data_IF_262890417762
#
_entry.id   IF_262890417762
#
_cell.length_a   1.000
_cell.length_b   1.000
_cell.length_c   1.000
_cell.angle_alpha   90.00
_cell.angle_beta   90.00
_cell.angle_gamma   90.00
#
_symmetry.space_group_name_H-M   'P 1'
#
loop_
_entity.id
_entity.type
_entity.pdbx_description
1 polymer ?
#
# COMPACT_ATOMS: atom_id res chain seq x y z
N UNK A 1 26.40 0.50 15.44
CA UNK A 1 26.51 0.53 14.22
C UNK A 1 25.49 -0.67 13.98
N UNK A 2 24.79 -1.41 14.73
CA UNK A 2 23.48 -2.46 14.58
C UNK A 2 21.95 -2.08 15.00
N UNK A 3 22.03 -0.65 15.61
CA UNK A 3 20.53 -0.79 15.83
C UNK A 3 19.45 0.04 14.87
N UNK A 4 19.88 0.13 13.46
CA UNK A 4 18.84 0.42 12.34
C UNK A 4 17.96 -0.41 11.74
N UNK A 5 18.71 -1.61 11.69
CA UNK A 5 18.21 -3.27 11.51
C UNK A 5 17.28 -3.67 12.54
N UNK A 6 17.49 -3.68 13.81
CA UNK A 6 16.41 -3.54 14.95
C UNK A 6 15.23 -2.87 14.77
N UNK A 7 15.07 -1.93 14.58
CA UNK A 7 14.14 -0.87 14.11
C UNK A 7 13.35 -1.17 12.94
N UNK A 8 14.09 -1.81 11.65
CA UNK A 8 13.16 -2.31 10.71
C UNK A 8 12.28 -3.43 10.83
N UNK A 9 12.45 -3.92 12.12
CA UNK A 9 11.93 -5.66 11.93
C UNK A 9 10.69 -5.09 12.53
N UNK A 10 9.76 -3.99 13.38
CA UNK A 10 8.57 -3.28 13.02
C UNK A 10 7.98 -2.62 11.97
N UNK A 11 8.98 -2.44 11.00
CA UNK A 11 8.99 -1.88 9.75
C UNK A 11 8.76 -3.28 8.87
N UNK A 12 8.79 -4.59 8.99
CA UNK A 12 8.61 -5.71 8.38
C UNK A 12 7.68 -5.95 7.37
N UNK A 13 6.46 -5.42 7.78
CA UNK A 13 4.84 -5.22 7.37
C UNK A 13 4.81 -4.63 5.72
N UNK A 14 5.50 -3.23 6.11
CA UNK A 14 5.69 -2.34 5.17
C UNK A 14 7.31 -2.89 4.17
N UNK A 15 8.01 -3.82 4.72
CA UNK A 15 8.91 -4.30 4.36
C UNK A 15 7.96 -5.76 3.17
N UNK A 16 6.54 -6.02 3.50
CA UNK A 16 6.01 -6.83 2.74
C UNK A 16 5.15 -6.04 1.30
N UNK A 17 4.93 -4.94 1.48
CA UNK A 17 4.53 -3.63 0.67
C UNK A 17 5.67 -3.91 -0.01
N UNK A 18 7.24 -3.84 0.53
CA UNK A 18 8.32 -3.20 0.10
C UNK A 18 9.12 -4.41 -0.32
N UNK A 19 8.89 -5.89 -0.22
CA UNK A 19 9.68 -7.09 -0.33
C UNK A 19 9.29 -7.35 -2.09
N UNK A 20 8.88 -6.62 -2.36
CA UNK A 20 8.32 -6.72 -4.14
C UNK A 20 9.43 -6.42 -4.95
N UNK A 21 10.65 -5.91 -4.49
CA UNK A 21 11.55 -5.39 -5.31
C UNK A 21 12.83 -6.32 -5.83
N UNK A 22 12.82 -7.02 -6.89
CA UNK A 22 13.83 -6.46 -7.82
C UNK A 22 12.83 -6.57 -9.59
N UNK A 23 13.83 -5.69 -10.30
CA UNK A 23 13.76 -5.52 -11.86
C UNK A 23 12.56 -5.42 -12.37
N UNK A 24 12.10 -4.53 -13.02
CA UNK A 24 12.78 -3.27 -14.30
C UNK A 24 11.29 -2.65 -14.76
N UNK A 25 11.79 -1.27 -15.36
CA UNK A 25 11.95 -0.87 -16.66
C UNK A 25 11.94 0.80 -16.74
N UNK A 26 11.89 0.80 -15.05
CA UNK A 26 12.87 2.54 -15.19
C UNK A 26 14.14 1.95 -14.45
N UNK A 27 15.15 2.85 -14.24
CA UNK A 27 16.27 2.02 -13.71
C UNK A 27 15.79 2.60 -12.61
N UNK A 28 15.44 2.00 -11.61
CA UNK A 28 15.15 2.09 -9.98
C UNK A 28 16.73 2.03 -9.35
N UNK A 29 16.58 3.53 -9.35
CA UNK A 29 18.09 4.34 -8.72
C UNK A 29 17.46 3.60 -6.75
N UNK A 30 18.58 2.55 -6.65
CA UNK A 30 18.58 1.57 -5.20
C UNK A 30 18.77 2.65 -3.91
N UNK A 31 19.32 3.95 -4.27
CA UNK A 31 19.64 5.11 -3.23
C UNK A 31 18.38 5.87 -2.88
N UNK A 32 17.25 5.49 -3.73
CA UNK A 32 15.67 6.31 -3.29
C UNK A 32 15.09 5.54 -2.86
N UNK A 33 14.92 4.41 -2.35
CA UNK A 33 14.57 3.34 -1.20
C UNK A 33 14.32 4.10 0.08
N UNK A 34 15.66 4.12 0.62
CA UNK A 34 15.64 5.27 1.94
C UNK A 34 14.52 6.60 1.84
N UNK A 35 14.60 7.53 0.75
CA UNK A 35 14.01 8.21 -0.05
C UNK A 35 12.92 8.26 0.33
N UNK A 36 12.04 6.76 -0.30
CA UNK A 36 10.71 6.30 -0.76
C UNK A 36 10.40 6.29 1.28
N UNK A 37 10.87 5.66 1.78
CA UNK A 37 10.48 5.41 2.99
C UNK A 37 10.47 6.25 3.95
N UNK A 38 11.37 7.20 3.70
CA UNK A 38 11.41 8.28 4.39
C UNK A 38 10.23 9.45 4.04
N UNK A 39 10.13 9.77 3.27
CA UNK A 39 8.60 10.47 2.33
C UNK A 39 7.44 9.36 2.81
N UNK A 40 7.39 7.98 2.90
CA UNK A 40 6.08 7.45 3.18
C UNK A 40 5.99 8.29 4.99
N UNK A 41 6.85 7.61 5.61
CA UNK A 41 7.25 8.72 7.24
C UNK A 41 6.64 9.66 7.21
N UNK A 42 6.87 10.75 6.59
CA UNK A 42 7.26 12.18 6.67
C UNK A 42 5.91 12.88 6.21
N UNK A 43 5.31 12.20 5.38
CA UNK A 43 3.73 12.77 3.96
C UNK A 43 3.00 11.76 3.88
N UNK A 44 2.92 10.94 4.41
CA UNK A 44 1.92 10.01 4.23
C UNK A 44 1.05 8.69 5.36
N UNK A 45 0.02 8.09 4.90
CA UNK A 45 -0.27 7.47 5.70
C UNK A 45 -1.02 6.16 5.07
N UNK A 46 -1.21 5.08 5.50
CA UNK A 46 -1.62 3.43 4.51
C UNK A 46 -2.76 3.70 3.99
N UNK A 47 -4.07 4.81 4.56
CA UNK A 47 -5.15 4.75 3.68
C UNK A 47 -5.21 5.53 2.79
N UNK A 48 -4.06 6.33 2.63
CA UNK A 48 -4.37 7.34 1.72
C UNK A 48 -3.56 7.05 -0.07
N UNK A 49 -2.85 6.00 0.52
CA UNK A 49 -1.74 5.69 -0.36
C UNK A 49 -2.68 4.03 -0.76
N UNK A 50 -3.52 3.71 -0.06
CA UNK A 50 -4.40 2.58 -0.71
C UNK A 50 -5.45 2.90 -1.33
N UNK A 51 -5.51 4.41 -0.86
CA UNK A 51 -6.99 4.75 -1.70
C UNK A 51 -6.66 5.32 -2.95
N UNK A 52 -5.53 6.16 -2.60
CA UNK A 52 -4.35 6.22 -4.18
C UNK A 52 -4.60 5.10 -5.31
N UNK A 53 -3.74 4.33 -4.89
CA UNK A 53 -3.05 3.03 -6.00
C UNK A 53 -4.79 1.87 -6.39
N UNK A 54 -5.51 1.93 -5.33
CA UNK A 54 -6.80 1.27 -5.66
C UNK A 54 -7.63 1.82 -6.91
N UNK A 55 -7.67 3.55 -6.76
CA UNK A 55 -8.18 4.40 -7.98
C UNK A 55 -8.02 4.04 -8.91
N UNK A 56 -6.32 4.79 -9.09
CA UNK A 56 -5.54 4.76 -10.23
C UNK A 56 -5.37 3.22 -10.87
N UNK A 57 -5.19 2.31 -10.32
CA UNK A 57 -5.10 0.57 -10.56
C UNK A 57 -6.62 0.45 -11.35
N UNK A 58 -7.44 0.65 -11.10
CA UNK A 58 -8.99 0.58 -11.69
C UNK A 58 -9.27 1.40 -12.59
N UNK A 59 -8.51 2.60 -12.82
CA UNK A 59 -8.57 3.75 -13.93
C UNK A 59 -7.79 3.09 -14.64
N UNK A 60 -6.75 2.32 -14.84
CA UNK A 60 -5.94 1.87 -15.95
C UNK A 60 -6.51 0.35 -15.86
N UNK A 61 -6.67 0.14 -15.24
CA UNK A 61 -7.33 -1.71 -15.39
C UNK A 61 -8.40 -1.77 -15.39
N UNK A 62 -10.20 -1.41 -15.60
CA UNK A 62 -11.27 -1.40 -14.93
C UNK A 62 -11.78 -3.15 -14.64
N UNK A 63 -11.23 -4.19 -15.11
CA UNK A 63 -11.56 -5.60 -14.66
C UNK A 63 -10.98 -5.17 -12.92
N UNK A 64 -10.80 -4.65 -12.92
CA UNK A 64 -10.30 -4.75 -11.32
C UNK A 64 -11.17 -4.22 -10.48
N UNK A 65 -12.09 -2.88 -11.02
CA UNK A 65 -12.89 -2.84 -10.75
C UNK A 65 -14.39 -3.40 -9.77
N UNK A 66 -14.50 -3.41 -8.66
CA UNK A 66 -15.45 -4.30 -7.94
C UNK A 66 -16.91 -3.77 -8.30
N UNK A 67 -17.29 -3.42 -8.68
CA UNK A 67 -18.62 -3.29 -9.26
C UNK A 67 -19.24 -2.10 -8.72
N UNK A 68 -19.16 -1.91 -7.70
CA UNK A 68 -19.72 -0.84 -6.80
C UNK A 68 -18.94 0.19 -6.00
N UNK A 69 -19.56 1.15 -5.37
CA UNK A 69 -18.72 2.30 -5.04
C UNK A 69 -18.46 1.15 -3.41
N UNK A 70 -19.63 0.82 -2.94
CA UNK A 70 -19.43 0.20 -1.47
C UNK A 70 -18.43 -1.18 -1.49
N UNK A 71 -18.47 -1.54 -2.87
CA UNK A 71 -17.30 -2.71 -2.69
C UNK A 71 -16.07 -1.95 -2.81
N UNK A 72 -15.62 -1.08 -3.38
CA UNK A 72 -14.28 -0.22 -3.64
C UNK A 72 -14.08 0.48 -2.47
N UNK A 73 -14.91 0.85 -1.44
CA UNK A 73 -14.51 0.98 0.08
C UNK A 73 -13.77 -0.27 0.70
N UNK A 74 -14.97 -1.24 0.57
CA UNK A 74 -14.87 -3.00 1.20
C UNK A 74 -13.39 -3.40 0.90
N UNK A 75 -13.12 -3.37 -0.74
CA UNK A 75 -11.52 -3.75 -1.13
C UNK A 75 -10.66 -2.52 -0.32
N UNK A 76 -10.52 -1.41 -0.37
CA UNK A 76 -9.77 -0.76 0.55
C UNK A 76 -9.47 -1.04 1.82
N UNK A 77 -10.55 -1.01 2.23
CA UNK A 77 -10.54 -1.62 4.01
C UNK A 77 -9.98 -3.65 3.98
N UNK A 78 -10.76 -4.01 3.25
CA UNK A 78 -9.37 -5.23 3.23
C UNK A 78 -8.54 -5.38 3.17
N UNK A 79 -7.59 -4.62 2.51
CA UNK A 79 -6.15 -4.42 2.02
C UNK A 79 -5.74 -3.95 3.10
N UNK A 80 -5.85 -3.22 3.91
CA UNK A 80 -5.67 -2.42 5.39
C UNK A 80 -5.67 -3.44 6.09
N UNK A 81 -6.28 -4.53 6.33
CA UNK A 81 -6.68 -5.56 6.98
C UNK A 81 -5.78 -6.55 6.99
N UNK A 82 -5.51 -6.63 5.32
CA UNK A 82 -4.48 -7.77 5.13
C UNK A 82 -3.38 -7.18 5.41
N UNK A 83 -3.15 -6.07 5.64
CA UNK A 83 -1.75 -5.64 5.69
C UNK A 83 -0.97 -5.82 7.57
N UNK A 84 -2.58 -5.82 8.17
CA UNK A 84 -2.13 -5.74 9.44
C UNK A 84 -2.34 -7.64 9.85
N UNK A 85 -1.97 -7.95 8.85
CA UNK A 85 -1.89 -10.27 9.32
C UNK A 85 -0.59 -10.45 9.30
N UNK A 86 -0.41 -11.28 10.17
CA UNK A 86 0.88 -12.31 10.56
C UNK A 86 1.63 -12.62 8.91
N UNK A 87 2.76 -11.86 8.98
CA UNK A 87 3.35 -12.68 7.71
C UNK A 87 3.15 -13.69 6.90
N UNK A 88 3.09 -14.72 7.39
CA UNK A 88 2.57 -16.34 6.93
C UNK A 88 1.39 -16.56 6.02
N UNK A 89 -0.17 -15.49 6.87
CA UNK A 89 -1.13 -15.38 6.55
C UNK A 89 -1.02 -14.68 5.34
N UNK A 90 -0.44 -13.00 5.19
CA UNK A 90 -0.82 -12.18 3.70
C UNK A 90 0.12 -13.26 2.78
N UNK A 91 1.27 -13.97 3.09
CA UNK A 91 2.24 -14.35 1.91
C UNK A 91 1.16 -15.40 1.37
N UNK A 92 0.13 -16.67 1.86
CA UNK A 92 -0.59 -16.77 1.02
C UNK A 92 -1.73 -16.39 0.39
N UNK A 93 -1.90 -15.18 1.06
CA UNK A 93 -3.24 -14.65 0.40
C UNK A 93 -2.46 -14.05 -0.80
N UNK A 94 -1.60 -13.01 -0.95
CA UNK A 94 -0.66 -13.37 -2.23
C UNK A 94 -0.19 -13.83 -3.01
N UNK A 95 -0.46 -15.36 -2.51
CA UNK A 95 0.16 -16.44 -3.48
C UNK A 95 -0.98 -16.74 -4.03
N UNK A 96 -2.35 -16.02 -3.60
CA UNK A 96 -3.70 -16.35 -4.34
C UNK A 96 -4.67 -17.59 -3.89
N UNK A 97 -4.24 -17.68 -2.79
CA UNK A 97 -4.89 -18.90 -2.29
C UNK A 97 -5.96 -18.19 -1.49
N UNK A 98 -7.74 -19.12 -1.69
CA UNK A 98 -8.87 -18.49 -1.37
C UNK A 98 -8.57 -18.24 0.48
N UNK A 99 -9.68 -16.65 0.74
CA UNK A 99 -9.18 -16.20 1.85
C UNK A 99 -10.91 -16.10 2.51
N UNK A 100 -10.73 -14.98 3.34
CA UNK A 100 -11.91 -14.47 4.03
C UNK A 100 -11.87 -12.76 3.52
N UNK A 101 -10.71 -12.95 2.58
CA UNK A 101 -10.73 -11.47 2.26
C UNK A 101 -10.98 -11.25 0.36
N UNK A 102 -11.90 -11.50 0.11
CA UNK A 102 -12.41 -12.06 -1.33
C UNK A 102 -12.32 -10.82 -2.18
N UNK A 103 -12.62 -10.26 -2.20
CA UNK A 103 -12.02 -8.80 -3.16
C UNK A 103 -10.58 -8.72 -3.31
N UNK A 104 -10.01 -8.64 -1.97
CA UNK A 104 -8.34 -8.73 -2.24
C UNK A 104 -7.74 -9.64 -2.97
N UNK A 105 -8.58 -11.01 -2.70
CA UNK A 105 -8.06 -12.21 -3.36
C UNK A 105 -8.58 -12.07 -4.93
N UNK A 106 -9.67 -12.03 -5.40
CA UNK A 106 -10.24 -11.73 -6.54
C UNK A 106 -8.92 -10.75 -7.79
N UNK A 107 -9.06 -8.90 -6.72
CA UNK A 107 -8.35 -8.09 -7.73
C UNK A 107 -7.00 -9.05 -7.63
N UNK A 108 -6.20 -9.58 -6.81
CA UNK A 108 -4.67 -10.16 -7.25
C UNK A 108 -4.81 -11.08 -7.77
N UNK A 109 -5.87 -11.79 -8.66
CA UNK A 109 -5.94 -12.84 -9.04
C UNK A 109 -6.26 -12.26 -10.62
N UNK A 110 -6.50 -11.19 -10.62
CA UNK A 110 -6.86 -10.36 -11.79
C UNK A 110 -5.36 -9.62 -12.07
N UNK A 111 -4.71 -8.82 -11.41
CA UNK A 111 -3.32 -8.69 -11.39
C UNK A 111 -2.26 -9.49 -11.94
N UNK A 112 -2.57 -10.20 -11.47
CA UNK A 112 -1.89 -11.40 -11.95
C UNK A 112 -1.95 -11.90 -13.59
N UNK A 113 -3.26 -11.84 -14.07
CA UNK A 113 -3.11 -12.45 -15.10
C UNK A 113 -2.53 -11.31 -16.14
N UNK A 114 -3.09 -10.13 -15.84
CA UNK A 114 -2.57 -8.53 -16.61
C UNK A 114 -0.84 -8.77 -16.22
N UNK A 115 -0.63 -8.66 -15.04
CA UNK A 115 0.74 -9.01 -15.43
C UNK A 115 1.64 -10.05 -16.23
N UNK A 116 1.36 -11.16 -16.18
CA UNK A 116 1.48 -12.42 -17.12
C UNK A 116 1.27 -11.64 -18.65
N UNK A 117 0.36 -10.77 -19.02
CA UNK A 117 0.16 -10.52 -20.39
C UNK A 117 1.10 -9.19 -21.02
N UNK A 118 1.25 -8.64 -19.53
CA UNK A 118 2.45 -7.83 -20.27
C UNK A 118 3.35 -7.68 -20.80
N UNK A 119 4.47 -7.29 -21.79
CA UNK A 119 5.56 -7.32 -22.36
C UNK A 119 6.40 -8.27 -21.94
N UNK A 120 7.00 -9.35 -23.00
CA UNK A 120 8.09 -10.11 -22.53
C UNK A 120 9.53 -9.26 -22.06
N UNK A 121 10.01 -10.17 -20.82
CA UNK A 121 10.91 -9.38 -19.63
C UNK A 121 12.37 -9.17 -20.41
N UNK A 122 12.95 -8.29 -19.82
CA UNK A 122 13.98 -8.56 -20.11
C UNK A 122 15.09 -9.55 -19.39
N UNK A 123 16.55 -9.39 -19.81
CA UNK A 123 17.38 -10.33 -19.14
C UNK A 123 17.29 -10.38 -17.52
N UNK A 124 17.45 -9.38 -16.98
CA UNK A 124 17.38 -9.00 -15.67
C UNK A 124 15.80 -9.46 -15.19
N UNK A 125 14.89 -8.89 -15.74
CA UNK A 125 13.72 -9.41 -15.33
C UNK A 125 13.43 -10.86 -15.20
N UNK A 126 13.60 -11.32 -15.92
CA UNK A 126 13.82 -12.45 -16.19
C UNK A 126 14.48 -13.59 -15.07
N UNK A 127 15.59 -12.84 -14.51
CA UNK A 127 16.43 -13.51 -13.54
C UNK A 127 15.36 -13.37 -12.35
N UNK A 128 15.11 -12.41 -11.57
CA UNK A 128 14.22 -11.82 -10.48
C UNK A 128 12.54 -13.14 -10.55
N UNK A 129 12.04 -13.06 -11.66
CA UNK A 129 10.97 -13.60 -11.86
C UNK A 129 10.92 -15.18 -11.59
N UNK A 130 12.41 -15.66 -12.32
CA UNK A 130 12.31 -16.94 -11.73
C UNK A 130 12.46 -17.36 -10.50
N UNK A 131 12.78 -16.31 -9.34
CA UNK A 131 12.33 -16.39 -8.03
C UNK A 131 11.29 -15.64 -7.12
N UNK A 132 10.78 -14.89 -8.19
CA UNK A 132 9.39 -14.01 -7.45
C UNK A 132 8.25 -14.24 -8.35
N UNK A 133 7.54 -14.82 -9.58
CA UNK A 133 6.75 -14.25 -10.53
C UNK A 133 5.56 -13.54 -10.03
N UNK A 134 4.65 -14.26 -8.83
CA UNK A 134 4.15 -13.84 -8.33
C UNK A 134 3.73 -11.90 -7.94
N UNK A 135 5.75 -12.04 -7.30
CA UNK A 135 5.82 -10.79 -6.56
C UNK A 135 6.30 -9.77 -7.71
N UNK A 136 7.26 -10.34 -9.01
CA UNK A 136 7.36 -9.27 -10.15
C UNK A 136 5.50 -8.62 -10.90
N UNK A 137 4.68 -8.82 -10.75
CA UNK A 137 3.50 -8.37 -11.34
C UNK A 137 2.92 -7.36 -10.42
N UNK A 138 2.52 -7.46 -9.27
CA UNK A 138 2.48 -6.51 -7.85
C UNK A 138 2.91 -5.27 -7.81
N UNK A 139 4.17 -5.27 -7.51
CA UNK A 139 5.69 -4.69 -8.15
C UNK A 139 5.43 -3.68 -9.04
N UNK A 140 5.48 -4.16 -10.41
CA UNK A 140 5.28 -3.19 -11.48
C UNK A 140 3.89 -2.38 -11.30
N UNK A 141 2.75 -2.22 -11.18
CA UNK A 141 1.68 -2.46 -10.98
C UNK A 141 1.85 -1.14 -9.88
N UNK A 142 1.98 -1.30 -8.86
CA UNK A 142 1.87 -0.84 -7.55
C UNK A 142 3.14 0.42 -6.71
N UNK A 143 3.90 -0.12 -7.29
CA UNK A 143 5.52 0.49 -6.87
C UNK A 143 5.28 2.11 -7.67
N UNK A 144 5.36 2.19 -9.12
CA UNK A 144 5.24 3.48 -9.30
C UNK A 144 4.19 4.18 -8.91
N UNK A 145 2.84 4.08 -8.72
CA UNK A 145 1.52 4.51 -8.28
C UNK A 145 1.88 5.33 -7.06
N UNK A 146 2.66 3.99 -6.16
CA UNK A 146 3.54 4.13 -4.31
C UNK A 146 4.18 5.50 -4.56
N UNK A 147 5.73 5.77 -5.15
CA UNK A 147 6.01 6.81 -5.54
C UNK A 147 5.68 7.95 -5.98
N UNK A 148 4.19 8.29 -7.04
CA UNK A 148 3.77 9.00 -7.44
C UNK A 148 3.05 9.85 -6.59
N UNK A 149 2.22 8.96 -5.59
CA UNK A 149 1.80 9.38 -4.42
C UNK A 149 2.13 10.27 -3.70
N UNK A 150 3.38 9.20 -3.29
CA UNK A 150 4.33 10.52 -2.07
C UNK A 150 4.84 11.81 -2.58
N UNK A 151 5.33 11.67 -4.13
CA UNK A 151 5.83 12.85 -4.76
C UNK A 151 5.17 13.63 -4.60
N UNK A 152 4.06 13.61 -5.25
CA UNK A 152 2.69 14.59 -5.20
C UNK A 152 2.10 15.19 -3.79
N UNK A 153 2.48 14.06 -2.61
CA UNK A 153 2.18 14.76 -1.47
C UNK A 153 3.19 15.66 -0.80
N UNK A 154 4.32 15.12 -0.85
CA UNK A 154 5.81 15.55 -0.46
C UNK A 154 5.55 17.19 -0.89
N UNK A 155 5.54 17.45 -2.22
CA UNK A 155 5.10 18.92 -3.15
C UNK A 155 3.81 19.46 -2.90
N UNK A 156 2.92 18.82 -2.13
CA UNK A 156 1.46 19.56 -1.75
C UNK A 156 2.31 20.00 -0.36
N UNK A 157 2.96 19.36 0.41
CA UNK A 157 3.35 19.99 1.61
C UNK A 157 3.99 20.92 1.76
N UNK A 158 5.27 21.08 0.84
CA UNK A 158 6.89 22.12 0.92
C UNK A 158 6.15 23.27 0.11
N UNK A 159 5.09 23.18 -1.13
CA UNK A 159 4.79 24.27 -1.83
C UNK A 159 3.36 24.84 -0.69
N UNK A 160 2.57 24.92 0.25
CA UNK A 160 2.11 24.61 1.41
C UNK A 160 2.58 25.35 2.29
N UNK A 161 4.01 25.76 2.37
CA UNK A 161 5.42 26.04 3.52
C UNK A 161 4.23 25.74 4.38
N UNK A 162 3.96 24.08 4.56
CA UNK A 162 3.62 23.54 6.21
C UNK A 162 4.55 22.90 6.98
N UNK A 163 4.66 23.10 8.53
CA UNK A 163 5.82 22.63 8.74
C UNK A 163 5.05 20.72 9.68
N UNK A 164 6.24 20.60 10.00
CA UNK A 164 6.03 18.92 10.33
C UNK A 164 5.22 18.62 11.56
N UNK A 165 4.90 19.56 11.78
CA UNK A 165 4.05 19.02 12.78
C UNK A 165 2.34 19.40 12.60
N UNK A 166 2.37 20.61 11.54
CA UNK A 166 0.95 20.49 10.75
C UNK A 166 0.30 19.16 9.54
N UNK A 167 1.79 19.15 9.43
CA UNK A 167 1.87 18.12 8.74
C UNK A 167 1.02 16.61 9.37
N UNK A 168 1.78 16.48 10.23
CA UNK A 168 1.44 15.19 11.16
C UNK A 168 0.26 15.56 11.36
N UNK A 169 -0.48 16.61 11.64
CA UNK A 169 -1.82 16.85 12.18
C UNK A 169 -2.98 16.90 11.11
N UNK A 170 -2.36 16.99 9.97
CA UNK A 170 -3.04 16.82 8.85
C UNK A 170 -3.26 15.64 8.16
N UNK A 171 -2.71 14.84 7.94
CA UNK A 171 -2.23 12.91 7.92
C UNK A 171 -3.01 12.83 9.09
N UNK A 172 -3.17 12.89 10.24
CA UNK A 172 -3.74 12.56 11.42
C UNK A 172 -5.86 12.71 10.95
N UNK A 173 -5.58 13.58 10.68
CA UNK A 173 -7.08 14.04 10.37
C UNK A 173 -7.51 13.46 9.08
N UNK A 174 -7.02 13.28 7.78
CA UNK A 174 -7.27 12.24 6.85
C UNK A 174 -7.51 10.96 7.04
N UNK A 175 -6.36 10.13 8.19
CA UNK A 175 -6.40 9.28 8.58
C UNK A 175 -7.58 8.78 9.18
N UNK A 176 -8.05 9.55 9.99
CA UNK A 176 -9.28 9.61 10.81
C UNK A 176 -10.84 9.68 9.57
N UNK A 177 -10.82 10.18 8.76
CA UNK A 177 -11.77 10.84 7.50
C UNK A 177 -11.53 9.24 7.07
N UNK A 178 -11.10 8.54 6.74
CA UNK A 178 -11.14 7.24 6.15
C UNK A 178 -11.14 6.24 6.91
N UNK A 179 -11.23 6.18 8.25
CA UNK A 179 -11.80 5.26 8.76
C UNK A 179 -12.96 5.42 9.18
N UNK A 180 -13.36 6.75 9.28
CA UNK A 180 -15.31 6.95 9.52
C UNK A 180 -16.21 6.86 8.20
N UNK A 181 -15.23 6.88 7.24
CA UNK A 181 -15.92 6.77 5.72
C UNK A 181 -15.55 5.10 5.61
N UNK A 182 -14.82 4.52 5.68
CA UNK A 182 -14.89 3.10 5.14
C UNK A 182 -15.72 1.94 6.29
N UNK A 183 -15.24 2.47 7.65
CA UNK A 183 -16.31 1.96 8.27
C UNK A 183 -17.33 2.03 8.92
N UNK A 184 -18.21 3.01 8.29
CA UNK A 184 -19.57 3.84 8.60
C UNK A 184 -20.35 2.61 9.44
N UNK A 185 -20.17 1.33 8.02
CA UNK A 185 -21.65 0.49 8.35
C UNK A 185 -21.05 -0.86 8.93
N UNK A 186 -19.78 -0.64 9.58
CA UNK A 186 -18.97 -2.43 10.17
C UNK A 186 -19.90 -2.06 11.35
N UNK A 187 -19.42 -3.42 11.51
CA UNK A 187 -20.97 -3.30 13.00
C UNK A 187 -19.73 -4.14 14.08
N UNK A 188 -18.29 -3.78 13.89
CA UNK A 188 -17.27 -4.35 14.57
C UNK A 188 -16.74 -2.69 15.49
N UNK A 189 -17.85 -1.97 15.69
CA UNK A 189 -17.72 -0.67 16.68
C UNK A 189 -16.30 -0.80 17.55
N UNK A 190 -16.61 -1.32 18.42
CA UNK A 190 -15.39 -0.96 19.70
C UNK A 190 -14.38 -1.05 19.05
N UNK A 191 -13.77 -2.22 17.85
CA UNK A 191 -12.49 -2.24 17.11
C UNK A 191 -12.18 -1.16 16.04
N UNK A 192 -13.20 -0.54 15.66
CA UNK A 192 -13.23 0.86 14.75
C UNK A 192 -12.42 2.25 15.97
N UNK A 193 -13.85 2.64 16.69
CA UNK A 193 -12.99 3.34 18.00
C UNK A 193 -11.75 3.25 18.67
N UNK A 194 -11.20 1.79 18.76
CA UNK A 194 -9.99 1.71 19.45
C UNK A 194 -9.33 1.76 18.47
N UNK A 195 -9.19 2.00 17.05
CA UNK A 195 -8.36 2.52 15.63
C UNK A 195 -8.21 3.97 15.46
N UNK A 196 -8.94 4.32 16.04
CA UNK A 196 -9.54 6.25 16.36
C UNK A 196 -8.78 6.41 16.98
N UNK A 197 -8.50 5.75 18.10
CA UNK A 197 -7.96 6.28 19.51
C UNK A 197 -6.39 5.96 19.38
N UNK A 198 -6.24 4.94 18.50
CA UNK A 198 -4.68 4.84 17.90
C UNK A 198 -3.79 6.15 17.21
N UNK A 199 -4.89 6.38 16.41
CA UNK A 199 -4.63 7.47 15.32
C UNK A 199 -4.37 8.84 15.87
N UNK A 200 -5.50 9.40 16.76
CA UNK A 200 -5.39 10.30 17.94
C UNK A 200 -4.67 10.47 18.82
N UNK A 201 -3.91 9.52 19.36
CA UNK A 201 -2.75 9.17 20.24
C UNK A 201 -1.58 9.27 19.38
N UNK A 202 -0.93 9.02 18.02
CA UNK A 202 -0.28 8.78 17.21
C UNK A 202 0.07 10.23 16.98
N UNK A 203 -0.74 10.98 16.70
CA UNK A 203 -0.56 12.55 15.86
C UNK A 203 -1.24 13.44 16.50
N UNK A 204 -1.38 12.91 18.20
CA UNK A 204 -1.50 14.20 18.81
C UNK A 204 -2.79 15.35 18.40
N UNK A 205 -3.58 14.60 18.70
CA UNK A 205 -5.02 15.23 17.98
C UNK A 205 -6.21 15.09 18.87
#
# INVERSE_FOLDING_TARGET
RLNHLQAMRGLWPLFLLFSFSLAINRPMEFHKIDEVMEMWTEYSHIHGVIDYIVDELCEEYPELHPGSEENMILLKREIVYVYELPEKEKAEIFAGFPSKYTLVSSALQKLMKIGRALKPLNSAEKEFKDHNLDQYALFKTMFPLTVEHLEMRKDYYLDSGMTKEEIQKDLGKETLKFIDEWHKDDPEEALIEASRERVREKYEL
#
